data_IF_423484587973
#
_entry.id   IF_423484587973
#
_cell.length_a   1.000
_cell.length_b   1.000
_cell.length_c   1.000
_cell.angle_alpha   90.00
_cell.angle_beta   90.00
_cell.angle_gamma   90.00
#
_symmetry.space_group_name_H-M   'P 1'
#
loop_
_entity.id
_entity.type
_entity.pdbx_description
1 polymer ?
#
# COMPACT_ATOMS: atom_id res chain seq x y z
N UNK A 1 9.22 0.19 -16.41
CA UNK A 1 9.41 0.83 -14.52
C UNK A 1 9.53 0.19 -13.22
N UNK A 2 10.54 -0.65 -12.87
CA UNK A 2 10.15 -1.54 -11.69
C UNK A 2 10.91 -0.94 -10.50
N UNK A 3 10.11 -0.78 -9.24
CA UNK A 3 10.65 -0.32 -7.84
C UNK A 3 11.43 -1.43 -7.39
N UNK A 4 11.03 -2.80 -7.33
CA UNK A 4 11.70 -4.16 -7.13
C UNK A 4 13.15 -3.99 -7.53
N UNK A 5 13.11 -3.80 -9.24
CA UNK A 5 14.67 -3.63 -9.71
C UNK A 5 15.36 -2.84 -8.97
N UNK A 6 14.95 -1.96 -8.93
CA UNK A 6 15.74 -0.43 -8.38
C UNK A 6 16.29 -0.91 -7.40
N UNK A 7 15.32 -1.43 -5.98
CA UNK A 7 15.57 -1.86 -4.80
C UNK A 7 17.18 -3.01 -4.90
N UNK A 8 16.72 -3.83 -5.41
CA UNK A 8 17.44 -5.02 -5.39
C UNK A 8 19.03 -4.11 -6.34
N UNK A 9 19.10 -3.15 -6.97
CA UNK A 9 20.42 -2.48 -7.85
C UNK A 9 20.92 -1.99 -6.71
N UNK A 10 20.12 -1.06 -5.88
CA UNK A 10 20.50 -0.16 -4.24
C UNK A 10 21.47 -1.36 -3.75
N UNK A 11 21.22 -2.29 -3.18
CA UNK A 11 22.04 -3.62 -2.90
C UNK A 11 20.98 -4.42 -1.33
N UNK A 12 19.86 -3.79 -1.70
CA UNK A 12 19.02 -4.43 -0.37
C UNK A 12 18.38 -5.88 -1.28
N UNK A 13 18.64 -6.52 -0.41
CA UNK A 13 17.72 -8.18 -0.43
C UNK A 13 16.15 -7.96 0.04
N UNK A 14 15.60 -7.98 -1.41
CA UNK A 14 13.78 -7.53 -1.28
C UNK A 14 12.81 -8.95 -1.57
N UNK A 15 11.85 -9.02 -0.87
CA UNK A 15 11.23 -9.95 -0.67
C UNK A 15 9.89 -9.56 -1.08
N UNK A 16 8.83 -10.27 -1.34
CA UNK A 16 7.84 -9.72 -2.37
C UNK A 16 6.37 -10.63 -1.96
N UNK A 17 5.18 -10.30 -0.73
CA UNK A 17 4.31 -11.07 -1.16
C UNK A 17 3.82 -10.72 -1.92
N UNK A 18 3.26 -12.18 -2.81
CA UNK A 18 2.48 -12.20 -3.74
C UNK A 18 1.33 -13.29 -4.16
N UNK A 19 -0.10 -12.31 -3.70
CA UNK A 19 -1.23 -12.29 -2.79
C UNK A 19 -1.92 -14.03 -4.47
N UNK A 20 -2.33 -14.73 -3.63
CA UNK A 20 -3.51 -15.85 -4.29
C UNK A 20 -4.74 -14.71 -4.88
N UNK A 21 -5.02 -15.04 -5.55
CA UNK A 21 -6.63 -14.64 -6.27
C UNK A 21 -7.58 -15.18 -5.88
N UNK A 22 -8.50 -15.05 -5.22
CA UNK A 22 -9.48 -15.63 -4.12
C UNK A 22 -10.25 -16.54 -5.63
N UNK A 23 -10.98 -17.75 -5.10
CA UNK A 23 -12.09 -18.46 -5.89
C UNK A 23 -12.72 -18.95 -4.60
N UNK A 24 -13.93 -19.21 -5.14
CA UNK A 24 -15.47 -19.93 -4.36
C UNK A 24 -15.14 -20.34 -3.29
N UNK A 25 -14.05 -21.27 -3.24
CA UNK A 25 -13.30 -22.44 -2.23
C UNK A 25 -12.82 -21.08 -0.73
N UNK A 26 -12.32 -20.10 -1.05
CA UNK A 26 -11.62 -19.02 -0.07
C UNK A 26 -12.77 -17.98 0.44
N UNK A 27 -14.32 -18.23 0.45
CA UNK A 27 -15.12 -17.08 0.53
C UNK A 27 -14.77 -16.93 2.46
N UNK A 28 -14.46 -17.63 2.85
CA UNK A 28 -14.13 -17.63 4.52
C UNK A 28 -13.39 -17.34 5.08
N UNK A 29 -11.96 -17.12 3.90
CA UNK A 29 -10.96 -16.30 4.74
C UNK A 29 -10.92 -14.67 4.76
N UNK A 30 -10.72 -15.33 6.08
CA UNK A 30 -11.12 -13.86 6.31
C UNK A 30 -9.51 -12.44 6.76
N UNK A 31 -9.88 -11.60 7.42
CA UNK A 31 -8.54 -10.74 7.84
C UNK A 31 -7.90 -11.24 8.68
N UNK A 32 -8.02 -11.85 9.18
CA UNK A 32 -7.21 -12.63 10.61
C UNK A 32 -5.97 -13.41 9.85
N UNK A 33 -6.66 -14.14 8.87
CA UNK A 33 -5.74 -15.15 7.53
C UNK A 33 -5.24 -14.08 6.68
N UNK A 34 -5.59 -13.44 6.37
CA UNK A 34 -4.42 -12.26 5.59
C UNK A 34 -3.53 -11.90 6.03
N UNK A 35 -4.11 -11.31 7.62
CA UNK A 35 -3.01 -11.15 8.43
C UNK A 35 -1.58 -12.01 8.62
N UNK A 36 -2.47 -13.05 9.34
CA UNK A 36 -1.37 -14.66 9.51
C UNK A 36 -0.70 -14.85 8.59
N UNK A 37 -1.41 -15.31 7.05
CA UNK A 37 -0.47 -16.16 6.44
C UNK A 37 0.19 -14.81 4.80
N UNK A 38 -0.08 -13.29 5.35
CA UNK A 38 0.80 -12.62 4.28
C UNK A 38 1.71 -12.11 5.49
N UNK A 39 1.69 -10.66 6.06
CA UNK A 39 2.93 -10.02 6.28
C UNK A 39 3.72 -10.73 7.97
N UNK A 40 2.75 -11.40 8.60
CA UNK A 40 2.86 -12.48 9.76
C UNK A 40 4.31 -13.66 9.23
N UNK A 41 3.53 -14.30 8.33
CA UNK A 41 4.23 -15.81 7.72
C UNK A 41 5.35 -15.23 7.06
N UNK A 42 5.54 -14.38 6.10
CA UNK A 42 6.42 -13.81 5.20
C UNK A 42 7.55 -13.46 5.92
N UNK A 43 7.76 -12.72 7.20
CA UNK A 43 7.95 -11.98 7.83
C UNK A 43 9.09 -13.01 8.92
N UNK A 44 8.91 -14.22 9.09
CA UNK A 44 9.08 -15.22 9.81
C UNK A 44 9.70 -16.12 8.56
N UNK A 45 9.81 -16.32 7.71
CA UNK A 45 10.64 -16.71 6.29
C UNK A 45 11.60 -15.91 5.81
N UNK A 46 11.27 -14.69 5.97
CA UNK A 46 12.66 -13.76 5.38
C UNK A 46 13.29 -13.81 6.53
N UNK A 47 13.44 -13.95 7.66
CA UNK A 47 13.95 -13.97 9.19
C UNK A 47 14.82 -14.98 9.10
N UNK A 48 14.18 -16.44 8.90
CA UNK A 48 14.89 -17.66 8.89
C UNK A 48 16.00 -17.84 7.60
N UNK A 49 15.44 -17.20 6.49
CA UNK A 49 16.31 -17.44 5.52
C UNK A 49 17.58 -16.06 5.32
N UNK A 50 17.45 -15.04 5.66
CA UNK A 50 18.70 -13.92 5.88
C UNK A 50 19.27 -14.46 7.29
N UNK A 51 18.92 -15.02 8.22
CA UNK A 51 19.20 -15.08 9.59
C UNK A 51 19.02 -13.64 10.20
N UNK A 52 18.57 -12.59 9.55
CA UNK A 52 18.01 -11.21 10.54
C UNK A 52 17.27 -11.42 11.72
N UNK A 53 17.13 -10.67 13.03
CA UNK A 53 16.26 -10.03 13.45
C UNK A 53 15.12 -9.84 13.52
N UNK A 54 15.33 -8.78 12.94
CA UNK A 54 14.47 -7.70 12.05
C UNK A 54 14.22 -7.64 10.85
N UNK A 55 13.57 -7.04 10.26
CA UNK A 55 13.32 -7.12 8.72
C UNK A 55 12.34 -5.49 8.36
N UNK A 56 13.13 -4.44 7.58
CA UNK A 56 12.18 -3.40 6.95
C UNK A 56 10.78 -4.00 6.34
N UNK A 57 9.84 -3.22 6.23
CA UNK A 57 8.66 -3.63 5.78
C UNK A 57 8.31 -2.33 4.72
N UNK A 58 6.91 -2.77 3.94
CA UNK A 58 6.57 -1.96 2.91
C UNK A 58 5.63 -2.02 2.72
N UNK A 59 4.45 -1.50 2.79
CA UNK A 59 2.41 -1.06 2.57
C UNK A 59 2.33 -0.31 1.56
N UNK A 60 1.62 -0.84 0.33
CA UNK A 60 1.16 -0.42 -0.55
C UNK A 60 -0.16 0.07 -0.90
N UNK A 61 -0.77 0.67 -0.67
CA UNK A 61 -2.39 0.83 -0.88
C UNK A 61 -2.79 0.38 0.01
N UNK A 62 -3.83 -0.94 -0.14
CA UNK A 62 -4.32 -1.57 1.13
C UNK A 62 -3.64 -2.71 2.03
N UNK A 63 -2.48 -2.50 0.80
CA UNK A 63 -1.53 -3.59 2.11
C UNK A 63 -0.60 -2.71 3.27
N UNK A 64 -0.82 -1.12 2.85
CA UNK A 64 -0.44 -0.61 3.72
C UNK A 64 -1.53 -0.83 4.87
N UNK A 65 -2.55 -0.50 4.86
CA UNK A 65 -4.01 -0.58 5.85
C UNK A 65 -3.28 -2.15 6.58
N UNK A 66 -3.55 -3.50 5.92
CA UNK A 66 -2.86 -4.42 6.60
C UNK A 66 -1.68 -4.65 6.77
N UNK A 67 -0.64 -4.06 6.95
CA UNK A 67 0.53 -3.40 7.58
C UNK A 67 0.09 -2.53 9.30
N UNK A 68 -0.51 -1.71 9.25
CA UNK A 68 -0.76 -1.18 10.24
C UNK A 68 -1.46 -1.91 11.03
N UNK A 69 -2.51 -2.65 10.50
CA UNK A 69 -3.11 -3.57 11.57
C UNK A 69 -2.14 -4.80 12.02
N UNK A 70 -0.97 -4.92 11.13
CA UNK A 70 -0.18 -6.23 11.78
C UNK A 70 1.09 -5.51 12.59
N UNK A 71 1.54 -4.32 12.41
CA UNK A 71 2.45 -3.81 13.15
C UNK A 71 1.40 -3.17 14.47
N UNK A 72 0.18 -3.27 14.96
CA UNK A 72 -0.88 -2.65 16.30
C UNK A 72 -0.79 -4.14 16.78
N UNK A 73 -1.29 -4.71 16.20
CA UNK A 73 -1.42 -6.44 16.65
C UNK A 73 0.16 -7.17 17.41
N UNK A 74 1.03 -6.67 16.38
CA UNK A 74 2.48 -6.98 16.93
C UNK A 74 3.18 -6.21 18.25
N UNK A 75 2.84 -4.87 18.25
CA UNK A 75 2.60 -4.16 19.19
C UNK A 75 2.24 -4.31 20.96
N UNK A 76 1.19 -4.76 20.70
CA UNK A 76 0.16 -5.52 21.77
C UNK A 76 0.83 -6.72 22.30
N UNK A 77 1.44 -7.97 21.35
CA UNK A 77 2.28 -8.93 21.61
C UNK A 77 3.84 -7.83 22.34
N UNK A 78 4.17 -7.01 22.06
CA UNK A 78 5.70 -7.07 22.43
C UNK A 78 6.65 -7.81 21.22
N UNK A 79 6.25 -7.84 19.76
CA UNK A 79 7.18 -8.18 19.05
C UNK A 79 7.02 -7.56 17.88
N UNK A 80 8.72 -6.85 18.18
CA UNK A 80 9.43 -6.05 17.60
C UNK A 80 10.37 -6.45 16.07
N UNK A 81 9.56 -7.74 15.59
CA UNK A 81 10.37 -8.12 14.17
C UNK A 81 10.25 -7.22 13.00
N UNK A 82 9.77 -6.31 13.17
CA UNK A 82 9.67 -5.17 12.30
C UNK A 82 10.26 -4.00 12.76
N UNK A 83 11.23 -3.37 11.97
CA UNK A 83 12.22 -2.16 12.60
C UNK A 83 11.84 -0.74 11.85
N UNK A 84 11.93 -0.80 10.83
CA UNK A 84 11.34 0.24 9.55
C UNK A 84 10.63 0.45 8.74
N UNK A 85 9.54 1.09 8.72
CA UNK A 85 8.44 0.58 7.99
C UNK A 85 8.14 1.13 6.96
N UNK A 86 7.59 1.40 5.81
CA UNK A 86 7.40 2.39 5.03
C UNK A 86 5.77 1.91 4.23
N UNK A 87 5.29 3.23 4.13
CA UNK A 87 3.66 3.15 3.82
C UNK A 87 4.01 4.18 2.31
N UNK A 88 3.09 3.72 1.47
CA UNK A 88 3.15 3.89 -0.10
C UNK A 88 1.69 4.39 -0.36
N UNK A 89 1.12 5.41 -0.58
CA UNK A 89 -0.24 5.72 -0.67
C UNK A 89 -1.68 4.93 -0.02
N UNK A 90 -1.32 4.94 1.56
CA UNK A 90 -2.09 4.33 1.94
C UNK A 90 -2.52 5.22 3.42
N UNK A 91 -4.33 4.60 3.22
CA UNK A 91 -5.43 5.16 4.10
C UNK A 91 -5.28 4.22 5.51
N UNK A 92 -5.34 5.09 6.60
CA UNK A 92 -5.32 4.59 8.17
C UNK A 92 -6.48 4.86 8.83
N UNK A 93 -6.60 6.10 8.59
CA UNK A 93 -8.03 7.14 8.69
C UNK A 93 -8.79 7.35 7.43
N UNK A 94 -9.82 6.96 7.29
CA UNK A 94 -11.08 6.70 5.98
C UNK A 94 -11.64 8.53 6.72
N UNK A 95 -12.12 8.91 7.04
CA UNK A 95 -12.85 10.13 7.24
C UNK A 95 -12.76 11.12 5.90
N UNK A 96 -11.74 10.61 4.95
CA UNK A 96 -11.75 10.91 4.10
C UNK A 96 -10.99 10.26 2.82
N UNK A 97 -11.88 9.61 1.87
CA UNK A 97 -11.82 8.66 0.97
C UNK A 97 -11.54 9.13 -0.56
N UNK A 98 -11.38 10.21 -1.02
CA UNK A 98 -11.32 10.63 -1.97
C UNK A 98 -12.34 10.48 -2.63
N UNK A 99 -12.41 10.34 -4.00
CA UNK A 99 -13.63 9.97 -5.01
C UNK A 99 -14.25 8.63 -5.22
N UNK A 100 -13.35 7.69 -4.18
CA UNK A 100 -14.32 6.40 -3.73
C UNK A 100 -15.37 6.84 -3.03
N UNK A 101 -15.23 7.91 -2.22
CA UNK A 101 -16.28 8.38 -1.55
C UNK A 101 -17.96 8.53 -2.20
N UNK A 102 -17.64 8.52 -3.96
CA UNK A 102 -19.08 8.13 -4.75
C UNK A 102 -19.77 7.40 -4.49
N UNK A 103 -18.65 5.92 -4.37
CA UNK A 103 -19.47 4.58 -4.22
C UNK A 103 -20.01 4.46 -2.99
N UNK A 104 -19.33 5.04 -1.84
CA UNK A 104 -19.96 4.56 -0.83
C UNK A 104 -20.70 5.31 0.03
N UNK A 105 -21.14 6.85 -0.89
CA UNK A 105 -22.08 7.90 -0.08
C UNK A 105 -23.32 7.36 -0.14
N UNK A 106 -24.26 5.80 -0.88
CA UNK A 106 -25.08 5.67 -0.67
C UNK A 106 -25.24 4.62 0.64
N UNK A 107 -26.51 4.79 1.29
CA UNK A 107 -26.15 3.65 2.59
C UNK A 107 -26.25 2.28 1.90
N UNK A 108 -27.07 1.67 1.06
CA UNK A 108 -27.15 0.66 0.06
C UNK A 108 -26.21 0.17 -0.56
N UNK A 109 -25.09 0.76 -0.89
CA UNK A 109 -24.22 0.37 -1.72
C UNK A 109 -23.09 -0.75 -0.95
N UNK A 110 -22.66 -0.78 0.61
CA UNK A 110 -22.06 -1.95 1.39
C UNK A 110 -23.13 -3.18 0.99
N UNK A 111 -24.45 -2.70 1.32
CA UNK A 111 -25.19 -3.65 0.73
C UNK A 111 -25.48 -4.64 -0.39
N UNK A 112 -25.41 -3.64 -1.52
CA UNK A 112 -25.37 -4.05 -2.69
C UNK A 112 -23.97 -4.94 -2.91
N UNK A 113 -23.22 -4.70 -2.62
CA UNK A 113 -21.58 -5.19 -2.64
C UNK A 113 -21.58 -6.32 -1.84
N UNK A 114 -22.19 -6.84 -0.88
CA UNK A 114 -22.50 -7.78 0.24
C UNK A 114 -23.20 -8.87 -0.95
N UNK A 115 -24.71 -8.14 -1.21
CA UNK A 115 -25.04 -9.07 -1.63
C UNK A 115 -24.52 -9.69 -3.09
N UNK A 116 -23.84 -9.02 -3.82
CA UNK A 116 -23.33 -9.52 -5.02
C UNK A 116 -22.10 -10.82 -4.36
N UNK A 117 -21.61 -10.69 -3.72
CA UNK A 117 -20.30 -11.40 -3.20
C UNK A 117 -20.90 -12.55 -2.10
N UNK A 118 -22.06 -12.85 -1.86
CA UNK A 118 -23.02 -13.80 -1.01
C UNK A 118 -23.54 -15.06 -2.59
N UNK A 119 -23.41 -14.29 -3.68
CA UNK A 119 -23.51 -15.50 -4.23
C UNK A 119 -22.39 -15.96 -5.34
N UNK A 120 -21.02 -15.33 -5.52
CA UNK A 120 -19.60 -15.81 -5.39
C UNK A 120 -18.55 -16.16 -4.58
N UNK A 121 -19.46 -15.79 -3.30
CA UNK A 121 -18.19 -16.12 -2.08
C UNK A 121 -16.71 -14.76 -2.56
N UNK A 122 -16.62 -14.09 -3.16
CA UNK A 122 -15.81 -13.07 -3.39
C UNK A 122 -16.63 -11.84 -4.19
N UNK A 123 -16.35 -10.40 -4.32
CA UNK A 123 -16.20 -9.80 -5.36
C UNK A 123 -15.40 -9.68 -6.65
N UNK A 124 -16.52 -10.31 -8.01
CA UNK A 124 -15.92 -10.19 -9.68
C UNK A 124 -14.64 -8.57 -9.79
N UNK A 125 -13.41 -8.66 -10.14
CA UNK A 125 -12.87 -8.10 -10.50
C UNK A 125 -13.51 -6.90 -11.47
N UNK A 126 -14.23 -7.62 -12.44
CA UNK A 126 -14.57 -6.40 -13.36
C UNK A 126 -15.88 -5.52 -12.90
N UNK A 127 -16.53 -5.89 -11.51
CA UNK A 127 -17.21 -4.80 -10.53
C UNK A 127 -16.54 -3.66 -10.30
N UNK A 128 -15.24 -4.00 -9.59
CA UNK A 128 -13.96 -3.15 -8.87
C UNK A 128 -13.51 -2.63 -10.20
N UNK A 129 -13.08 -3.37 -11.32
CA UNK A 129 -12.70 -2.43 -12.81
C UNK A 129 -13.42 -1.35 -13.36
N UNK A 130 -15.01 -1.57 -13.19
CA UNK A 130 -15.63 -0.73 -13.78
C UNK A 130 -16.00 0.81 -12.94
N UNK A 131 -15.66 0.12 -11.55
CA UNK A 131 -15.57 1.70 -10.46
C UNK A 131 -14.72 2.17 -10.33
N UNK A 132 -13.13 1.65 -10.85
CA UNK A 132 -12.20 2.54 -11.03
C UNK A 132 -12.00 3.37 -12.00
N UNK A 133 -12.74 2.72 -13.43
CA UNK A 133 -12.84 3.54 -14.97
C UNK A 133 -13.67 4.36 -14.56
N UNK A 134 -14.86 4.16 -14.01
CA UNK A 134 -15.80 5.36 -13.99
C UNK A 134 -14.78 6.69 -13.20
N UNK A 135 -13.97 6.67 -11.92
CA UNK A 135 -13.33 7.67 -11.49
C UNK A 135 -12.06 7.92 -12.75
N UNK A 136 -11.73 7.06 -13.03
CA UNK A 136 -9.82 7.39 -13.99
C UNK A 136 -10.71 8.08 -15.24
N UNK A 137 -12.02 8.55 -15.31
CA UNK A 137 -12.57 8.82 -17.00
C UNK A 137 -11.53 10.43 -16.86
N UNK A 138 -11.43 11.26 -16.06
CA UNK A 138 -10.85 12.62 -16.11
C UNK A 138 -9.07 12.21 -16.19
N UNK A 139 -8.68 11.19 -15.83
CA UNK A 139 -7.00 11.62 -15.66
C UNK A 139 -6.11 11.02 -16.16
N UNK A 140 -6.99 9.29 -17.06
CA UNK A 140 -6.01 8.72 -18.01
C UNK A 140 -7.00 8.91 -19.58
N UNK A 141 -8.24 8.90 -19.45
CA UNK A 141 -9.25 9.39 -20.88
C UNK A 141 -9.24 10.91 -21.67
N UNK A 142 -9.37 11.82 -20.84
CA UNK A 142 -9.04 13.12 -21.07
C UNK A 142 -8.00 13.79 -21.21
N UNK A 143 -6.69 13.41 -20.93
CA UNK A 143 -5.43 14.14 -21.66
C UNK A 143 -5.15 13.09 -22.43
N UNK A 144 -5.31 11.73 -22.79
CA UNK A 144 -5.00 11.08 -24.00
C UNK A 144 -6.10 11.82 -24.72
N UNK A 145 -7.30 11.62 -24.64
CA UNK A 145 -8.50 12.32 -26.09
C UNK A 145 -7.45 14.06 -26.42
N UNK A 146 -6.95 14.72 -25.66
CA UNK A 146 -6.91 16.49 -25.68
C UNK A 146 -5.15 15.66 -26.25
N UNK A 147 -4.28 15.18 -25.78
CA UNK A 147 -3.03 14.94 -26.53
C UNK A 147 -3.00 14.16 -27.60
N UNK A 148 -4.23 13.16 -27.86
CA UNK A 148 -3.79 12.35 -28.76
C UNK A 148 -5.09 12.81 -30.29
N UNK A 149 -5.90 13.72 -29.95
CA UNK A 149 -6.70 13.85 -31.35
C UNK A 149 -6.27 15.13 -31.53
N UNK A 150 -5.34 16.46 -30.49
CA UNK A 150 -5.34 17.61 -30.59
C UNK A 150 -3.85 18.06 -31.08
N UNK A 151 -2.77 16.87 -30.63
CA UNK A 151 -1.59 17.12 -30.40
C UNK A 151 -0.85 16.05 -31.29
N UNK A 152 -1.07 14.69 -31.76
CA UNK A 152 -0.74 13.79 -32.62
C UNK A 152 0.46 13.08 -32.16
N UNK A 153 0.62 12.75 -30.91
CA UNK A 153 1.99 12.55 -29.81
C UNK A 153 1.65 10.97 -29.86
N UNK A 154 2.29 10.22 -29.58
CA UNK A 154 2.49 8.50 -29.57
C UNK A 154 2.20 8.20 -27.86
N UNK A 155 0.70 7.78 -27.64
CA UNK A 155 0.98 7.74 -26.09
C UNK A 155 1.68 6.54 -25.49
N UNK A 156 2.32 6.90 -24.20
CA UNK A 156 2.99 5.91 -23.63
C UNK A 156 2.44 5.59 -22.48
N UNK A 157 1.72 4.33 -22.35
CA UNK A 157 1.49 3.59 -20.92
C UNK A 157 0.34 2.63 -21.71
N UNK A 158 0.92 1.72 -22.07
CA UNK A 158 0.34 0.15 -22.05
C UNK A 158 0.54 -0.75 -20.92
N UNK A 159 1.66 -0.51 -20.09
CA UNK A 159 1.84 -1.37 -19.24
C UNK A 159 0.97 -1.02 -18.00
N UNK A 160 0.52 0.54 -17.31
CA UNK A 160 -0.17 0.51 -16.39
C UNK A 160 -1.84 0.50 -16.35
N UNK A 161 -1.94 0.54 -17.95
CA UNK A 161 -3.33 0.28 -18.60
C UNK A 161 -3.78 -1.12 -18.41
N UNK A 162 -2.12 -2.36 -18.58
CA UNK A 162 -2.55 -3.75 -18.54
C UNK A 162 -2.24 -3.93 -17.08
N UNK A 163 -2.04 -3.67 -16.27
CA UNK A 163 -1.55 -3.90 -14.41
C UNK A 163 -3.13 -3.69 -14.48
N UNK A 164 -3.76 -2.44 -14.76
CA UNK A 164 -4.84 -2.01 -14.27
C UNK A 164 -6.22 -2.59 -14.68
N UNK A 165 -5.99 -3.17 -15.58
CA UNK A 165 -7.17 -4.44 -16.11
C UNK A 165 -6.74 -5.69 -15.83
N UNK A 166 -6.06 -5.96 -15.25
CA UNK A 166 -5.57 -7.35 -14.34
C UNK A 166 -6.27 -7.21 -13.13
N UNK A 167 -7.61 -6.93 -12.74
CA UNK A 167 -8.42 -7.27 -11.33
C UNK A 167 -8.28 -8.50 -10.16
N UNK A 168 -7.93 -8.10 -9.48
CA UNK A 168 -7.61 -9.21 -8.37
C UNK A 168 -8.94 -9.40 -7.64
N UNK A 169 -9.12 -10.26 -7.13
CA UNK A 169 -10.54 -10.47 -6.01
C UNK A 169 -10.01 -10.75 -4.46
N UNK A 170 -11.10 -10.03 -3.84
CA UNK A 170 -10.89 -10.32 -2.11
C UNK A 170 -12.11 -11.23 -1.89
N UNK A 171 -11.34 -12.18 -0.82
CA UNK A 171 -12.13 -12.90 -0.07
C UNK A 171 -13.57 -12.21 0.03
N UNK A 172 -15.19 -12.94 0.58
CA UNK A 172 -16.07 -11.73 0.93
C UNK A 172 -16.16 -11.94 2.06
N UNK A 173 -15.52 -12.63 3.00
CA UNK A 173 -15.32 -12.31 4.65
C UNK A 173 -14.24 -11.64 5.01
N UNK A 174 -13.27 -11.40 4.40
CA UNK A 174 -12.44 -10.41 4.50
C UNK A 174 -13.19 -8.69 3.91
N UNK A 175 -13.47 -8.94 2.63
CA UNK A 175 -13.89 -7.43 2.16
C UNK A 175 -14.48 -7.29 2.81
N UNK A 176 -15.88 -7.60 3.23
CA UNK A 176 -17.53 -7.54 3.86
C UNK A 176 -16.44 -6.88 5.02
N UNK A 177 -15.53 -7.55 6.03
CA UNK A 177 -14.95 -7.22 7.55
C UNK A 177 -14.27 -5.56 7.04
N UNK A 178 -13.67 -5.19 5.87
CA UNK A 178 -12.61 -4.53 5.34
C UNK A 178 -13.55 -3.24 5.08
N UNK A 179 -14.55 -3.36 4.31
CA UNK A 179 -15.50 -2.26 4.37
C UNK A 179 -15.97 -1.68 5.79
N UNK A 180 -16.85 -2.59 6.54
CA UNK A 180 -17.23 -1.98 7.45
C UNK A 180 -16.71 -0.84 8.17
N UNK A 181 -15.26 -2.07 8.73
CA UNK A 181 -14.13 -1.43 9.91
C UNK A 181 -13.59 -0.12 9.24
N UNK A 182 -13.30 0.01 8.16
CA UNK A 182 -12.62 1.50 7.42
C UNK A 182 -13.74 2.44 6.61
N UNK A 183 -14.02 1.98 5.67
CA UNK A 183 -15.10 3.01 4.83
C UNK A 183 -16.38 3.32 5.40
N UNK A 184 -17.09 2.61 6.04
CA UNK A 184 -17.67 2.73 6.85
C UNK A 184 -18.08 3.09 8.46
N UNK A 185 -17.25 2.45 9.47
CA UNK A 185 -17.71 3.19 10.45
C UNK A 185 -16.42 3.39 10.73
N UNK A 186 -14.81 3.91 10.10
CA UNK A 186 -13.92 4.19 10.21
C UNK A 186 -13.06 3.28 12.10
N UNK A 187 -13.37 2.89 12.37
CA UNK A 187 -12.77 2.01 13.25
C UNK A 187 -11.47 1.62 13.42
N UNK A 188 -10.62 1.44 12.57
CA UNK A 188 -9.39 1.56 12.85
C UNK A 188 -8.76 2.96 13.51
N UNK A 189 -8.88 3.91 13.43
CA UNK A 189 -8.33 5.16 14.02
C UNK A 189 -8.89 5.17 15.49
N UNK A 190 -9.53 4.45 16.10
CA UNK A 190 -10.26 4.25 17.09
C UNK A 190 -9.58 3.29 18.04
N UNK A 191 -8.87 3.19 19.61
CA UNK A 191 -8.21 2.84 19.77
C UNK A 191 -8.71 1.65 20.32
N UNK A 192 -8.06 0.14 20.39
CA UNK A 192 -8.84 -1.02 21.25
C UNK A 192 -9.98 -1.07 20.55
N UNK A 193 -11.11 -0.56 19.81
CA UNK A 193 -11.99 -0.36 19.14
C UNK A 193 -12.31 -1.55 18.02
N UNK A 194 -11.03 -2.33 17.11
CA UNK A 194 -10.95 -3.25 16.18
C UNK A 194 -10.22 -4.61 17.42
N UNK A 195 -10.96 -5.48 16.80
CA UNK A 195 -9.87 -7.62 17.64
C UNK A 195 -9.72 -7.61 16.54
N UNK A 196 -8.49 -7.90 16.29
CA UNK A 196 -7.86 -9.13 15.66
C UNK A 196 -6.83 -10.85 16.51
N UNK A 197 -7.47 -11.65 16.36
CA UNK A 197 -7.07 -13.09 17.21
C UNK A 197 -6.64 -12.35 18.07
N UNK A 198 -7.80 -12.14 18.78
CA UNK A 198 -7.70 -11.58 20.40
C UNK A 198 -7.38 -10.18 21.09
N UNK A 199 -6.64 -9.87 19.97
CA UNK A 199 -5.79 -8.51 20.55
C UNK A 199 -6.55 -6.74 19.56
N UNK A 200 -6.28 -6.40 20.86
CA UNK A 200 -6.96 -4.85 20.76
C UNK A 200 -5.84 -3.81 19.95
N UNK A 201 -6.36 -3.36 18.71
CA UNK A 201 -5.82 -3.09 17.74
C UNK A 201 -5.69 -1.51 18.36
N UNK A 202 -4.13 -0.78 18.09
CA UNK A 202 -4.62 0.71 18.54
C UNK A 202 -3.19 1.27 17.88
N UNK A 203 -3.32 2.37 16.87
CA UNK A 203 -2.77 2.55 15.84
C UNK A 203 -1.26 3.75 16.71
N UNK A 204 -2.22 3.84 17.81
CA UNK A 204 -0.88 4.92 19.16
C UNK A 204 0.04 4.24 19.28
N UNK A 205 0.23 2.94 19.44
CA UNK A 205 1.34 1.66 19.89
C UNK A 205 2.33 1.50 18.39
N UNK A 206 1.97 1.82 17.10
CA UNK A 206 3.16 2.09 16.77
C UNK A 206 4.37 2.66 16.52
N UNK A 207 5.56 2.28 17.64
CA UNK A 207 6.73 3.11 17.54
C UNK A 207 7.79 3.21 16.57
N UNK A 208 7.30 2.36 15.75
CA UNK A 208 8.37 2.26 14.20
C UNK A 208 8.91 3.67 13.93
N UNK A 209 9.93 3.87 13.04
CA UNK A 209 10.33 4.94 12.33
C UNK A 209 9.40 4.75 11.36
N UNK A 210 8.82 5.88 10.25
CA UNK A 210 8.25 5.57 9.28
C UNK A 210 8.40 6.18 8.16
N UNK A 211 8.92 6.04 7.11
CA UNK A 211 8.26 6.54 6.16
C UNK A 211 7.16 6.82 5.07
N UNK A 212 6.48 7.67 5.17
CA UNK A 212 4.74 7.91 4.53
C UNK A 212 5.05 8.63 2.90
N UNK A 213 5.01 8.29 2.03
CA UNK A 213 4.60 8.91 0.94
C UNK A 213 3.43 9.00 0.05
N UNK A 214 2.58 10.40 -0.04
CA UNK A 214 1.46 10.68 -0.59
C UNK A 214 1.74 10.90 -2.50
N UNK A 215 0.83 11.09 -3.21
CA UNK A 215 0.66 11.80 -4.39
C UNK A 215 -0.08 13.02 -4.42
N UNK A 216 0.44 14.23 -5.20
CA UNK A 216 -0.57 15.01 -4.96
C UNK A 216 -1.61 15.29 -5.63
N UNK A 217 -1.42 14.90 -6.77
CA UNK A 217 -3.11 14.50 -7.55
C UNK A 217 -3.64 12.96 -7.32
N UNK A 218 -3.26 12.28 -6.04
CA UNK A 218 -4.09 11.15 -6.00
C UNK A 218 -5.71 11.51 -5.15
N UNK A 219 -6.79 11.37 -6.60
CA UNK A 219 -7.87 10.98 -6.02
C UNK A 219 -8.39 9.80 -5.09
N UNK A 220 -7.60 8.61 -5.46
CA UNK A 220 -8.37 7.72 -5.01
C UNK A 220 -8.02 7.21 -3.42
N UNK A 221 -6.15 7.92 -2.82
CA UNK A 221 -5.80 8.17 -1.78
C UNK A 221 -5.06 9.62 -1.75
N UNK A 222 -6.51 10.80 -1.50
CA UNK A 222 -5.89 12.00 -1.07
C UNK A 222 -5.02 11.82 -0.02
N UNK A 223 -3.37 12.83 -0.60
CA UNK A 223 -2.50 12.73 -0.37
C UNK A 223 -2.82 13.22 1.56
N UNK A 224 -3.72 14.32 1.92
CA UNK A 224 -4.08 14.87 2.58
C UNK A 224 -4.50 13.94 3.85
N UNK A 225 -5.09 12.98 3.66
CA UNK A 225 -5.52 12.06 3.92
C UNK A 225 -4.36 10.51 4.65
N UNK A 226 -3.65 10.49 3.95
CA UNK A 226 -2.00 9.93 3.78
C UNK A 226 -1.51 10.60 4.76
N UNK A 227 -1.94 11.31 4.73
CA UNK A 227 -0.08 12.56 5.96
C UNK A 227 -0.97 12.92 7.10
N UNK A 228 -2.21 12.35 7.77
CA UNK A 228 -3.15 12.15 8.82
C UNK A 228 -2.26 10.75 9.14
N UNK A 229 -1.56 9.83 8.90
CA UNK A 229 -0.68 8.74 9.34
C UNK A 229 0.35 9.69 10.70
N UNK A 230 0.62 10.61 10.36
CA UNK A 230 2.08 11.80 11.42
C UNK A 230 0.94 12.36 12.55
N UNK A 231 -0.08 11.73 12.90
CA UNK A 231 -0.46 11.89 13.81
C UNK A 231 -1.50 10.84 14.63
N UNK A 232 -1.24 9.50 13.85
CA UNK A 232 -2.01 8.46 14.13
C UNK A 232 -0.96 7.51 15.01
N UNK A 233 0.14 7.58 15.15
CA UNK A 233 1.00 6.82 14.93
C UNK A 233 2.27 7.16 16.43
N UNK A 234 3.00 6.56 17.06
CA UNK A 234 3.66 7.53 17.93
C UNK A 234 5.11 7.04 17.56
N UNK A 235 5.01 6.74 16.78
CA UNK A 235 6.64 5.94 15.78
C UNK A 235 7.02 8.05 14.80
N UNK A 236 8.52 8.25 14.76
CA UNK A 236 8.97 9.41 14.35
C UNK A 236 8.39 8.72 12.29
N UNK A 237 7.21 9.89 11.80
CA UNK A 237 7.06 9.68 10.06
C UNK A 237 7.73 10.81 9.84
N UNK A 238 8.75 10.61 8.59
CA UNK A 238 9.22 11.04 7.19
C UNK A 238 7.94 10.99 6.46
N UNK A 239 7.26 11.85 6.10
CA UNK A 239 6.39 11.90 5.10
C UNK A 239 6.91 12.54 3.77
N UNK A 240 6.28 12.12 2.83
CA UNK A 240 7.19 12.45 1.50
C UNK A 240 5.68 12.54 0.49
N UNK A 241 5.95 13.78 -0.43
CA UNK A 241 4.62 13.91 -1.22
C UNK A 241 5.40 13.98 -3.09
N UNK A 242 5.09 12.96 -3.43
CA UNK A 242 5.30 12.95 -4.75
C UNK A 242 4.48 13.82 -5.91
N UNK A 243 4.61 14.22 -6.59
CA UNK A 243 3.69 15.19 -7.87
C UNK A 243 2.78 13.91 -9.25
N UNK A 244 2.03 14.10 -9.59
CA UNK A 244 1.09 13.57 -10.58
C UNK A 244 0.47 12.67 -9.42
N UNK A 245 -0.59 11.80 -10.28
CA UNK A 245 -1.68 10.54 -9.74
C UNK A 245 -0.84 9.61 -9.44
N UNK A 246 -2.24 8.85 -8.43
CA UNK A 246 -1.68 7.59 -7.88
C UNK A 246 -0.52 6.84 -8.26
N UNK A 247 -0.60 6.56 -9.57
CA UNK A 247 0.62 5.10 -9.79
C UNK A 247 1.61 6.14 -10.27
N UNK A 248 1.06 7.06 -11.48
CA UNK A 248 2.27 7.93 -12.38
C UNK A 248 3.39 8.48 -11.21
N UNK A 249 2.50 9.09 -9.70
CA UNK A 249 3.59 9.70 -8.79
C UNK A 249 4.35 8.68 -8.04
N UNK A 250 3.69 7.64 -7.94
CA UNK A 250 4.55 6.40 -6.88
C UNK A 250 5.66 5.51 -7.87
N UNK A 251 5.11 5.41 -8.98
CA UNK A 251 6.27 4.37 -10.15
C UNK A 251 6.86 5.41 -10.92
N UNK A 252 7.95 6.17 -10.07
CA UNK A 252 8.75 7.45 -10.91
C UNK A 252 10.22 6.84 -10.60
N UNK A 253 10.36 5.98 -11.70
CA UNK A 253 12.08 6.02 -11.22
C UNK A 253 13.04 6.73 -11.17
N UNK A 254 14.11 6.89 -10.60
CA UNK A 254 15.29 7.42 -10.91
C UNK A 254 15.57 7.49 -12.35
N UNK A 255 15.98 9.21 -13.04
CA UNK A 255 16.24 9.25 -13.88
C UNK A 255 14.99 9.47 -14.66
N UNK A 256 13.70 9.87 -14.79
CA UNK A 256 12.70 9.93 -15.10
C UNK A 256 12.83 11.59 -14.62
N UNK A 257 11.44 12.02 -15.07
CA UNK A 257 10.75 13.37 -14.58
C UNK A 257 10.13 13.24 -13.72
N UNK A 258 9.79 14.26 -12.59
CA UNK A 258 9.29 14.26 -11.57
C UNK A 258 9.34 15.44 -10.58
N UNK A 259 8.92 15.55 -9.50
CA UNK A 259 8.86 16.38 -8.64
C UNK A 259 8.34 16.06 -7.25
N UNK A 260 8.79 15.96 -6.58
CA UNK A 260 8.78 15.83 -4.69
C UNK A 260 8.64 16.97 -3.85
N UNK A 261 8.36 16.85 -2.60
CA UNK A 261 8.27 17.81 -1.56
C UNK A 261 8.30 17.06 -0.28
N UNK A 262 9.78 17.74 0.20
CA UNK A 262 10.26 17.03 1.91
C UNK A 262 9.70 18.24 2.61
N UNK A 263 9.65 17.91 4.08
CA UNK A 263 9.53 18.53 4.88
C UNK A 263 10.14 18.43 6.10
N UNK A 264 11.28 18.91 6.51
CA UNK A 264 12.43 18.43 7.73
C UNK A 264 12.29 19.47 8.82
N UNK A 265 11.64 20.42 8.64
CA UNK A 265 11.26 21.72 9.62
C UNK A 265 9.95 22.00 10.38
N UNK A 266 10.04 21.70 11.68
CA UNK A 266 8.72 22.12 12.53
C UNK A 266 7.97 20.77 12.74
N UNK A 267 6.91 21.14 13.67
CA UNK A 267 6.09 19.91 13.69
C UNK A 267 4.83 20.25 13.53
N UNK A 268 4.67 20.82 12.17
CA UNK A 268 3.21 20.84 11.40
C UNK A 268 1.80 20.22 12.08
N UNK A 269 0.68 20.41 12.30
CA UNK A 269 0.02 20.06 12.72
C UNK A 269 -1.54 19.84 12.39
N UNK A 270 -1.44 20.15 10.79
CA UNK A 270 -2.40 20.00 9.40
C UNK A 270 -1.41 19.72 8.29
N UNK A 271 -1.81 19.20 7.61
CA UNK A 271 -1.12 18.38 6.33
C UNK A 271 -1.06 19.87 5.54
N UNK A 272 -1.94 21.26 5.20
CA UNK A 272 -1.53 22.14 4.91
C UNK A 272 -0.51 23.15 5.27
N UNK A 273 -0.41 22.96 6.90
CA UNK A 273 0.61 23.94 7.47
C UNK A 273 2.31 22.87 6.40
N UNK A 274 2.32 21.57 6.78
CA UNK A 274 2.67 20.78 6.29
C UNK A 274 3.39 20.94 4.84
N UNK A 275 2.48 21.40 4.11
CA UNK A 275 2.59 21.71 2.21
C UNK A 275 3.09 22.85 2.16
N UNK A 276 2.39 24.01 3.41
CA UNK A 276 3.28 25.37 3.02
C UNK A 276 4.80 25.16 3.29
N UNK A 277 4.97 24.73 4.32
CA UNK A 277 6.44 24.70 5.13
C UNK A 277 7.61 23.58 3.76
N UNK A 278 6.96 22.80 3.02
CA UNK A 278 8.17 21.74 2.11
C UNK A 278 8.67 22.50 1.47
N UNK A 279 9.90 21.91 1.13
CA UNK A 279 10.88 22.09 0.24
C UNK A 279 10.60 21.73 -1.12
N UNK A 280 10.86 21.72 -2.13
CA UNK A 280 10.66 21.10 -3.67
C UNK A 280 11.66 20.31 -4.09
N UNK A 281 11.95 19.16 -4.68
CA UNK A 281 13.10 18.84 -5.10
C UNK A 281 12.81 18.35 -6.34
N UNK A 282 13.88 18.17 -7.28
CA UNK A 282 14.00 18.16 -8.93
C UNK A 282 13.64 16.17 -8.47
N UNK A 283 13.25 15.35 -9.72
CA UNK A 283 13.55 14.09 -9.80
C UNK A 283 12.47 13.07 -9.03
N UNK A 284 12.85 11.55 -8.36
CA UNK A 284 12.10 11.09 -8.01
C UNK A 284 12.27 11.18 -6.15
N UNK A 285 11.40 10.85 -5.96
CA UNK A 285 10.96 10.56 -4.41
C UNK A 285 11.96 9.42 -3.98
N UNK A 286 12.42 8.70 -4.65
CA UNK A 286 12.86 6.72 -4.69
C UNK A 286 13.99 7.42 -4.38
N UNK A 287 14.74 8.46 -4.60
CA UNK A 287 16.02 8.70 -3.94
C UNK A 287 16.01 9.26 -2.41
N UNK A 288 15.33 9.50 -2.64
CA UNK A 288 14.93 9.95 -0.61
C UNK A 288 14.99 8.89 0.21
N UNK A 289 14.27 8.16 -0.42
CA UNK A 289 13.68 6.62 0.38
C UNK A 289 14.52 5.77 0.08
N UNK A 290 15.16 5.58 -0.81
CA UNK A 290 16.74 4.72 -0.64
C UNK A 290 17.76 5.77 0.42
N UNK A 291 18.18 6.57 0.18
CA UNK A 291 18.50 7.06 0.98
C UNK A 291 18.50 6.99 2.72
N UNK A 292 17.08 7.00 2.72
CA UNK A 292 16.55 6.84 4.29
C UNK A 292 16.53 5.00 4.02
N UNK A 293 16.22 4.44 3.38
CA UNK A 293 16.36 2.54 3.47
C UNK A 293 17.75 2.39 3.83
N UNK A 294 18.49 3.07 3.70
CA UNK A 294 20.11 2.50 3.28
C UNK A 294 20.65 3.30 4.55
N UNK A 295 20.60 4.22 5.28
CA UNK A 295 20.48 4.40 6.67
C UNK A 295 19.90 3.92 7.92
N UNK A 296 18.80 2.88 7.50
CA UNK A 296 18.61 1.86 8.30
C UNK A 296 18.44 0.29 8.12
N UNK A 297 19.47 0.44 6.92
CA UNK A 297 19.51 -1.09 6.81
C UNK A 297 21.07 -1.75 7.27
N UNK A 298 21.37 -1.18 8.10
CA UNK A 298 22.96 -1.90 9.08
C UNK A 298 23.93 -1.78 7.33
N UNK A 299 24.64 -2.45 7.87
CA UNK A 299 26.18 -3.02 7.38
C UNK A 299 25.59 -3.40 6.05
N UNK A 300 26.65 -3.35 4.55
CA UNK A 300 26.23 -4.27 3.54
C UNK A 300 26.69 -5.26 3.92
N UNK A 301 26.34 -6.64 3.64
CA UNK A 301 27.05 -7.91 3.67
C UNK A 301 26.82 -8.56 2.15
N UNK A 302 27.84 -9.86 2.02
CA UNK A 302 26.69 -10.47 0.92
C UNK A 302 25.48 -11.30 1.40
N UNK A 303 25.00 -11.01 -0.48
CA UNK A 303 23.50 -11.09 -0.38
C UNK A 303 23.42 -12.54 -0.07
N UNK A 304 22.30 -13.10 1.00
CA UNK A 304 21.74 -14.53 1.64
C UNK A 304 21.65 -15.23 0.08
N UNK A 305 21.70 -16.35 -0.12
CA UNK A 305 21.19 -17.56 -1.03
C UNK A 305 19.31 -17.75 -1.42
N UNK A 306 19.23 -17.76 -1.97
CA UNK A 306 17.94 -18.09 -2.16
C UNK A 306 17.01 -19.18 -2.26
N UNK A 307 16.39 -18.28 -1.08
CA UNK A 307 15.97 -19.52 -0.03
C UNK A 307 16.67 -20.11 0.76
N UNK A 308 16.24 -21.36 1.78
CA UNK A 308 17.16 -21.68 2.47
C UNK A 308 17.09 -23.41 2.53
N UNK A 309 17.37 -24.33 3.79
CA UNK A 309 16.96 -25.43 3.59
C UNK A 309 15.83 -25.83 3.92
N UNK A 310 15.01 -24.97 4.88
CA UNK A 310 13.74 -25.52 5.24
C UNK A 310 12.84 -24.43 4.10
N UNK A 311 13.64 -23.84 3.32
CA UNK A 311 12.35 -23.03 2.34
C UNK A 311 13.18 -23.19 0.89
N UNK A 312 13.05 -24.26 0.29
CA UNK A 312 13.54 -24.18 -1.04
C UNK A 312 12.92 -24.14 -1.69
N UNK A 313 13.84 -23.09 -3.05
CA UNK A 313 12.95 -22.15 -4.29
C UNK A 313 12.45 -23.32 -4.53
N UNK A 314 10.87 -23.19 -4.96
CA UNK A 314 9.79 -23.75 -5.64
C UNK A 314 10.18 -23.42 -7.27
N UNK A 315 9.89 -22.60 -7.56
CA UNK A 315 10.06 -21.84 -8.81
C UNK A 315 10.75 -20.61 -9.60
N UNK A 316 10.96 -20.24 -10.15
CA UNK A 316 11.52 -19.08 -10.65
C UNK A 316 10.34 -17.81 -10.75
N UNK A 317 10.60 -16.57 -10.37
CA UNK A 317 9.40 -15.80 -10.27
C UNK A 317 9.69 -15.02 -11.58
N UNK A 318 7.99 -14.30 -11.94
CA UNK A 318 7.00 -13.73 -10.81
C UNK A 318 6.16 -15.38 -9.60
N UNK A 319 6.11 -16.26 -10.11
CA UNK A 319 5.54 -17.52 -9.54
C UNK A 319 4.58 -17.53 -10.02
N UNK A 320 3.26 -18.47 -9.90
CA UNK A 320 1.93 -18.78 -10.26
C UNK A 320 0.94 -18.22 -9.89
N UNK A 321 0.81 -17.83 -8.44
CA UNK A 321 -0.26 -16.66 -8.21
C UNK A 321 -1.14 -15.47 -9.11
N UNK A 322 0.59 -14.82 -9.63
CA UNK A 322 0.18 -13.62 -10.25
C UNK A 322 -0.74 -14.06 -11.61
N UNK A 323 -0.71 -14.85 -11.90
CA UNK A 323 -1.33 -15.62 -13.12
C UNK A 323 -2.93 -15.92 -13.14
N UNK A 324 -3.29 -16.14 -11.87
CA UNK A 324 -4.49 -16.57 -11.57
C UNK A 324 -5.70 -15.51 -12.03
N UNK A 325 -6.92 -15.99 -12.64
CA UNK A 325 -7.79 -15.16 -12.82
C UNK A 325 -9.18 -15.19 -12.35
#
# INVERSE_FOLDING_TARGET
NSMVRHLVQQGFTVFVVSWRNPDASMEETSIEDYLDLGPLAASDVVREITGSPTVNVMGYCIGGTLLAMALSWLAAKKDNRFDKVTFIVSLLDFSKVGDTAVFMSEPTAVDFIEQQMMQRGYLDSREMSNMFNLLRSNDLIWPNIINNYLLGQKPPAFDLLYWNADGTRMARAAHSWYLHNTYVENNLIVPNKIRLKGEALDLGRISQDIYAVGAERDHIVPWDAAWKISGLVAGKVRFVLGSSGHIAGIINPPGGKGTYWTNDAGSPETPEQWRSGAERHEGSWWNDWFAWLAAHSGEKVTPPVMGGAAYPPLQDAPGSYVWEK
#
